data_IF_878409308742
#
_entry.id   IF_878409308742
#
_cell.length_a   1.000
_cell.length_b   1.000
_cell.length_c   1.000
_cell.angle_alpha   90.00
_cell.angle_beta   90.00
_cell.angle_gamma   90.00
#
_symmetry.space_group_name_H-M   'P 1'
#
loop_
_entity.id
_entity.type
_entity.pdbx_description
1 polymer ?
#
# COMPACT_ATOMS: atom_id res chain seq x y z
N UNK A 1 -29.72 -40.19 26.34
CA UNK A 1 -28.83 -40.21 25.89
C UNK A 1 -28.82 -39.30 25.02
N UNK A 2 -27.45 -38.34 24.92
CA UNK A 2 -26.70 -37.64 24.53
C UNK A 2 -27.41 -36.28 23.97
N UNK A 3 -27.45 -34.60 24.38
CA UNK A 3 -26.33 -33.83 24.82
C UNK A 3 -25.75 -33.83 22.96
N UNK A 4 -25.86 -32.58 22.35
CA UNK A 4 -24.78 -31.74 23.07
C UNK A 4 -25.84 -30.58 22.49
N UNK A 5 -25.02 -29.10 22.82
CA UNK A 5 -25.26 -27.75 22.53
C UNK A 5 -24.44 -27.67 21.69
N UNK A 6 -25.33 -26.81 20.28
CA UNK A 6 -24.06 -25.58 20.16
C UNK A 6 -24.75 -24.48 19.49
N UNK A 7 -24.09 -23.35 20.46
CA UNK A 7 -24.45 -21.98 20.11
C UNK A 7 -23.64 -21.30 19.01
N UNK A 8 -24.70 -20.62 17.97
CA UNK A 8 -23.81 -19.87 16.80
C UNK A 8 -24.16 -18.16 17.47
N UNK A 9 -23.82 -17.94 18.26
CA UNK A 9 -23.95 -16.61 18.33
C UNK A 9 -23.16 -16.00 17.42
N UNK A 10 -23.94 -15.10 16.02
CA UNK A 10 -23.47 -14.66 14.90
C UNK A 10 -22.63 -13.53 15.22
N UNK A 11 -21.63 -14.00 15.52
CA UNK A 11 -20.36 -12.50 15.44
C UNK A 11 -20.59 -12.08 14.22
N UNK A 12 -21.59 -11.29 13.85
CA UNK A 12 -21.55 -10.68 12.09
C UNK A 12 -20.29 -9.46 12.14
N UNK A 13 -19.03 -9.93 12.32
CA UNK A 13 -18.06 -9.48 11.86
C UNK A 13 -18.66 -9.24 10.11
N UNK A 14 -18.72 -7.80 9.94
CA UNK A 14 -19.19 -7.57 8.67
C UNK A 14 -18.28 -8.39 7.28
N UNK A 15 -18.65 -8.49 6.58
CA UNK A 15 -17.33 -8.58 5.60
C UNK A 15 -16.60 -7.94 5.42
N UNK A 16 -15.34 -8.09 5.80
CA UNK A 16 -14.44 -7.26 5.16
C UNK A 16 -15.07 -6.86 3.44
N UNK A 17 -15.14 -5.63 3.32
CA UNK A 17 -15.79 -5.17 2.02
C UNK A 17 -14.29 -5.91 1.08
N UNK A 18 -14.02 -6.42 0.06
CA UNK A 18 -12.97 -7.03 -0.78
C UNK A 18 -12.20 -5.76 -1.34
N UNK A 19 -11.38 -5.29 -1.24
CA UNK A 19 -10.59 -4.25 -1.85
C UNK A 19 -10.65 -4.89 -3.10
N UNK A 20 -10.87 -3.68 -4.15
CA UNK A 20 -10.43 -3.44 -5.52
C UNK A 20 -8.60 -4.14 -5.26
N UNK A 21 -8.27 -3.94 -6.48
CA UNK A 21 -7.11 -3.96 -6.80
C UNK A 21 -6.19 -3.25 -6.89
N UNK A 22 -7.09 -1.75 -6.97
CA UNK A 22 -6.33 -0.50 -6.90
C UNK A 22 -6.41 0.39 -5.49
N UNK A 23 -7.03 -0.29 -4.97
CA UNK A 23 -6.66 -0.23 -3.14
C UNK A 23 -5.75 -0.46 -2.67
N UNK A 24 -5.95 -1.58 -2.77
CA UNK A 24 -4.48 -2.66 -2.36
C UNK A 24 -3.20 -1.85 -2.76
N UNK A 25 -3.28 -1.61 -4.03
CA UNK A 25 -1.91 -1.10 -4.37
C UNK A 25 -1.84 -0.13 -4.14
N UNK A 26 -2.70 1.38 -3.64
CA UNK A 26 -2.61 2.41 -3.41
C UNK A 26 -2.18 2.27 -1.78
N UNK A 27 -2.43 1.21 -0.91
CA UNK A 27 -1.51 0.85 0.81
C UNK A 27 -0.33 0.73 0.14
N UNK A 28 -0.13 -0.46 -0.76
CA UNK A 28 1.41 -0.85 -0.71
C UNK A 28 2.37 0.07 -1.43
N UNK A 29 1.86 0.94 -2.26
CA UNK A 29 2.59 2.32 -2.81
C UNK A 29 2.68 3.17 -1.61
N UNK A 30 2.13 3.47 -1.03
CA UNK A 30 1.92 4.60 0.34
C UNK A 30 3.24 4.11 1.59
N UNK A 31 2.94 2.72 1.57
CA UNK A 31 4.00 2.07 2.23
C UNK A 31 5.44 1.60 2.07
N UNK A 32 5.65 1.80 1.00
CA UNK A 32 6.72 1.66 0.17
C UNK A 32 7.49 2.53 0.44
N UNK A 33 6.62 3.41 -0.25
CA UNK A 33 7.22 5.35 -0.11
C UNK A 33 7.57 5.12 1.26
N UNK A 34 7.00 5.17 2.17
CA UNK A 34 7.52 5.29 3.44
C UNK A 34 8.55 4.21 3.67
N UNK A 35 9.43 3.50 3.19
CA UNK A 35 10.64 3.03 3.28
C UNK A 35 10.36 1.76 4.03
N UNK A 36 8.96 1.07 4.01
CA UNK A 36 8.56 -0.05 4.32
C UNK A 36 8.82 -1.38 4.18
N UNK A 37 9.62 -2.14 4.61
CA UNK A 37 10.29 -3.28 3.52
C UNK A 37 8.80 -4.40 3.23
N UNK A 38 9.22 -4.79 2.21
CA UNK A 38 8.07 -5.49 2.02
C UNK A 38 7.02 -6.88 2.35
N UNK A 39 8.51 -7.51 3.42
CA UNK A 39 8.16 -8.09 4.04
C UNK A 39 7.28 -7.91 5.55
N UNK A 40 7.44 -7.00 5.65
CA UNK A 40 6.17 -5.88 6.81
C UNK A 40 5.10 -5.20 6.31
N UNK A 41 5.26 -4.84 5.14
CA UNK A 41 3.81 -4.46 4.36
C UNK A 41 3.08 -6.00 4.29
N UNK A 42 3.80 -6.79 3.65
CA UNK A 42 2.85 -7.95 3.88
C UNK A 42 2.44 -8.79 5.03
N UNK A 43 2.93 -8.54 6.04
CA UNK A 43 2.91 -9.08 7.54
C UNK A 43 1.15 -7.96 7.83
N UNK A 44 1.55 -6.87 8.00
CA UNK A 44 0.04 -6.10 8.50
C UNK A 44 -0.91 -5.92 7.24
N UNK A 45 -0.52 -6.25 6.41
CA UNK A 45 -1.74 -6.76 5.56
C UNK A 45 -2.78 -7.88 5.31
N UNK A 46 -1.42 -8.86 6.02
CA UNK A 46 -2.44 -10.41 6.63
C UNK A 46 -2.57 -10.34 7.35
N UNK A 47 -1.82 -9.77 8.81
CA UNK A 47 -2.62 -9.62 9.61
C UNK A 47 -4.10 -8.88 9.85
N UNK A 48 -4.46 -8.28 9.10
CA UNK A 48 -5.63 -7.12 8.88
C UNK A 48 -6.61 -8.01 7.62
N UNK A 49 -5.95 -8.76 7.32
CA UNK A 49 -7.29 -9.30 6.06
C UNK A 49 -6.54 -10.34 5.46
N UNK A 50 -6.35 -11.17 6.19
CA UNK A 50 -6.16 -12.58 5.53
C UNK A 50 -5.45 -12.86 4.30
N UNK A 51 -5.22 -14.17 3.90
CA UNK A 51 -5.34 -14.37 2.32
C UNK A 51 -6.04 -13.31 1.26
N UNK A 52 -6.85 -12.32 2.17
CA UNK A 52 -7.80 -11.76 0.70
C UNK A 52 -7.16 -10.74 -0.16
N UNK A 53 -6.03 -10.81 0.36
CA UNK A 53 -5.03 -9.34 -0.29
C UNK A 53 -3.68 -9.86 -0.91
N UNK A 54 -3.31 -10.59 -0.25
CA UNK A 54 -1.74 -11.10 -1.17
C UNK A 54 -1.54 -12.59 -0.15
N UNK A 55 -1.07 -14.14 -0.93
CA UNK A 55 -1.32 -15.15 -0.27
C UNK A 55 -0.04 -15.29 0.31
N UNK A 56 1.08 -14.50 -0.13
CA UNK A 56 2.50 -15.23 0.01
C UNK A 56 3.04 -13.58 -0.50
N UNK A 57 4.32 -13.33 0.32
CA UNK A 57 5.30 -11.85 0.37
C UNK A 57 5.56 -11.88 -1.27
N UNK A 58 5.87 -13.40 -1.84
CA UNK A 58 6.08 -12.98 -3.29
C UNK A 58 5.43 -12.69 -4.25
N UNK A 59 4.13 -12.96 -4.00
CA UNK A 59 2.87 -12.31 -4.43
C UNK A 59 2.91 -10.68 -4.78
N UNK A 60 3.40 -10.65 -3.29
CA UNK A 60 3.32 -8.87 -2.95
C UNK A 60 4.53 -8.54 -4.11
N UNK A 61 5.62 -8.80 -3.64
CA UNK A 61 6.96 -8.76 -4.78
C UNK A 61 6.90 -8.22 -5.91
N UNK A 62 6.07 -9.38 -6.45
CA UNK A 62 5.30 -9.79 -7.90
C UNK A 62 4.86 -8.58 -8.68
N UNK A 63 3.83 -8.34 -7.90
CA UNK A 63 2.50 -7.02 -8.04
C UNK A 63 4.01 -6.01 -8.02
N UNK A 64 4.63 -5.58 -7.06
CA UNK A 64 5.61 -4.75 -6.87
C UNK A 64 6.32 -4.50 -8.49
N UNK A 65 6.74 -5.71 -8.80
CA UNK A 65 8.18 -5.53 -9.80
C UNK A 65 7.04 -5.24 -11.04
N UNK A 66 6.14 -5.83 -11.36
CA UNK A 66 5.34 -5.66 -12.50
C UNK A 66 4.52 -4.20 -12.53
N UNK A 67 4.42 -3.36 -11.19
CA UNK A 67 4.09 -1.84 -11.29
C UNK A 67 5.29 -1.20 -12.13
N UNK A 68 6.17 -1.80 -11.03
CA UNK A 68 7.54 -0.80 -11.47
C UNK A 68 8.18 -0.43 -12.84
N UNK A 69 7.90 -2.01 -13.72
CA UNK A 69 8.30 -2.56 -15.00
C UNK A 69 7.01 -1.49 -15.70
N UNK A 70 5.56 -1.41 -15.39
CA UNK A 70 4.44 -0.85 -16.33
C UNK A 70 4.48 0.90 -16.11
N UNK A 71 5.45 1.29 -14.90
CA UNK A 71 5.37 2.95 -14.93
C UNK A 71 6.13 3.60 -15.86
N UNK A 72 5.07 4.19 -16.64
CA UNK A 72 5.80 5.18 -17.64
C UNK A 72 7.22 5.73 -17.91
N UNK A 73 8.00 5.49 -17.89
CA UNK A 73 9.50 6.40 -18.22
C UNK A 73 9.08 8.05 -17.38
N UNK A 74 7.98 8.31 -18.30
CA UNK A 74 7.37 10.23 -17.98
C UNK A 74 6.71 10.04 -16.42
N UNK A 75 6.41 8.87 -15.83
CA UNK A 75 6.41 9.26 -14.22
C UNK A 75 7.57 9.38 -13.25
N UNK A 76 8.89 8.53 -13.64
CA UNK A 76 10.13 9.37 -13.20
C UNK A 76 10.45 10.57 -13.78
N UNK A 77 10.50 10.86 -15.38
CA UNK A 77 10.99 11.91 -15.88
C UNK A 77 10.24 12.75 -14.79
N UNK A 78 9.04 13.04 -15.12
CA UNK A 78 7.88 14.08 -13.80
C UNK A 78 8.60 14.32 -12.40
N UNK A 79 8.57 12.77 -11.70
CA UNK A 79 9.36 13.14 -10.32
C UNK A 79 10.36 13.68 -10.27
N UNK A 80 11.72 13.02 -11.58
CA UNK A 80 12.89 13.93 -11.15
C UNK A 80 12.36 15.06 -11.53
N UNK A 81 11.98 16.08 -12.12
CA UNK A 81 12.22 17.33 -13.20
C UNK A 81 10.95 18.04 -12.11
N UNK A 82 10.58 17.42 -11.53
CA UNK A 82 9.97 18.10 -10.07
C UNK A 82 11.02 18.75 -9.10
N UNK A 83 11.53 18.00 -8.78
CA UNK A 83 12.75 18.12 -7.82
C UNK A 83 13.59 19.13 -8.22
N UNK A 84 13.77 19.66 -9.78
CA UNK A 84 14.44 20.92 -10.13
C UNK A 84 13.61 21.94 -9.47
N UNK A 85 12.14 21.85 -9.87
CA UNK A 85 11.61 22.57 -10.10
C UNK A 85 11.02 23.35 -8.03
N UNK A 86 11.08 22.07 -7.17
CA UNK A 86 11.21 22.60 -5.77
C UNK A 86 12.76 23.11 -5.33
N UNK A 87 13.60 22.66 -5.95
CA UNK A 87 14.93 23.81 -5.58
C UNK A 87 15.19 24.79 -6.41
N UNK A 88 14.67 24.79 -6.90
CA UNK A 88 14.12 26.71 -7.77
C UNK A 88 13.13 27.48 -6.86
N UNK A 89 12.13 26.68 -6.39
CA UNK A 89 11.19 27.83 -5.46
C UNK A 89 11.93 27.72 -4.19
N UNK A 90 13.04 26.92 -3.69
CA UNK A 90 13.39 27.03 -2.60
C UNK A 90 14.50 28.12 -2.28
N UNK A 91 15.19 28.11 -3.82
CA UNK A 91 16.55 29.26 -3.95
C UNK A 91 15.42 31.03 -3.95
N UNK A 92 14.14 30.59 -5.09
CA UNK A 92 13.78 32.12 -5.04
C UNK A 92 12.75 32.13 -3.31
N UNK A 93 12.84 31.68 -2.89
CA UNK A 93 12.11 31.71 -1.39
C UNK A 93 13.21 31.89 -0.48
N UNK A 94 14.64 31.97 -0.59
CA UNK A 94 15.76 32.50 0.31
C UNK A 94 15.98 31.36 1.29
N UNK A 95 15.24 29.96 0.99
CA UNK A 95 15.88 28.95 2.24
C UNK A 95 14.54 28.47 2.57
N UNK A 96 13.14 29.37 2.66
CA UNK A 96 12.07 29.17 3.82
C UNK A 96 11.24 28.09 3.24
N UNK A 97 10.98 27.54 4.30
CA UNK A 97 9.79 26.21 3.67
C UNK A 97 8.64 26.67 3.43
N UNK A 98 8.17 26.72 2.27
CA UNK A 98 6.73 27.38 1.52
C UNK A 98 5.97 25.04 1.97
N UNK A 99 5.61 25.74 3.55
CA UNK A 99 4.16 24.69 3.38
C UNK A 99 3.12 25.10 2.83
N UNK A 100 1.92 24.30 2.52
CA UNK A 100 1.01 24.02 2.85
C UNK A 100 0.48 23.05 3.88
#
# INVERSE_FOLDING_TARGET
MNALVNTTGSNIATPIKEWSKLEVRAVVRFLFLKETKPSEIHKQIAETYGGMAFETEDDLISELRNWFVNLNVDFFRVGINSLLSRWQKRIDHHGDYVEK
#
